data_IF_760283611234
#
_entry.id   IF_760283611234
#
_cell.length_a   1.000
_cell.length_b   1.000
_cell.length_c   1.000
_cell.angle_alpha   90.00
_cell.angle_beta   90.00
_cell.angle_gamma   90.00
#
_symmetry.space_group_name_H-M   'P 1'
#
loop_
_entity.id
_entity.type
_entity.pdbx_description
1 polymer ?
#
# COMPACT_ATOMS: atom_id res chain seq x y z
N UNK A 1 -10.60 20.59 0.32
CA UNK A 1 -10.18 19.76 -1.02
C UNK A 1 -9.18 19.36 -0.72
N UNK A 2 -8.96 18.02 -1.38
CA UNK A 2 -8.21 16.71 -1.48
C UNK A 2 -7.64 16.40 -2.19
N UNK A 3 -6.79 15.53 -2.71
CA UNK A 3 -5.98 14.44 -3.65
C UNK A 3 -6.22 12.85 -3.52
N UNK A 4 -6.57 11.91 -3.92
CA UNK A 4 -6.22 10.78 -4.08
C UNK A 4 -5.99 10.16 -5.02
N UNK A 5 -5.07 8.72 -4.81
CA UNK A 5 -5.30 7.62 -6.22
C UNK A 5 -4.78 6.47 -5.84
N UNK A 6 -4.84 5.56 -6.62
CA UNK A 6 -4.55 4.55 -6.44
C UNK A 6 -2.69 4.11 -6.12
N UNK A 7 -1.83 3.90 -5.17
CA UNK A 7 -0.97 4.26 -4.81
C UNK A 7 0.04 2.73 -5.09
N UNK A 8 -0.63 1.54 -5.37
CA UNK A 8 0.24 0.59 -5.57
C UNK A 8 -0.67 -0.30 -4.67
N UNK A 9 0.06 -1.61 -4.73
CA UNK A 9 -0.06 -2.58 -4.31
C UNK A 9 0.60 -3.95 -3.24
N UNK A 10 0.37 -4.24 -1.99
CA UNK A 10 1.28 -4.78 -1.10
C UNK A 10 0.94 -6.12 -1.25
N UNK A 11 2.22 -7.17 -1.77
CA UNK A 11 1.81 -8.30 -1.61
C UNK A 11 2.51 -9.15 -0.36
N UNK A 12 1.28 -9.64 0.70
CA UNK A 12 1.47 -10.01 1.63
C UNK A 12 1.80 -11.46 1.85
N UNK A 13 3.03 -11.44 2.36
CA UNK A 13 3.43 -13.35 2.22
C UNK A 13 3.40 -13.88 3.63
N UNK A 14 2.82 -14.52 3.98
CA UNK A 14 2.95 -15.73 5.11
C UNK A 14 3.92 -16.01 5.18
N UNK A 15 5.32 -15.62 5.88
CA UNK A 15 6.75 -16.23 5.75
C UNK A 15 7.76 -15.61 6.63
N UNK A 16 8.50 -15.73 7.18
CA UNK A 16 9.24 -14.94 7.72
C UNK A 16 10.71 -15.12 6.93
N UNK A 17 10.77 -15.49 5.56
CA UNK A 17 11.87 -15.28 4.56
C UNK A 17 11.37 -14.35 4.06
N UNK A 18 11.45 -12.85 4.07
CA UNK A 18 11.33 -12.19 3.02
C UNK A 18 12.42 -11.76 1.99
N UNK A 19 13.59 -12.59 1.73
CA UNK A 19 14.08 -12.78 0.55
C UNK A 19 13.95 -13.65 0.00
N UNK A 20 13.43 -14.84 0.18
CA UNK A 20 12.97 -15.62 -0.74
C UNK A 20 12.05 -14.84 -1.30
N UNK A 21 10.63 -15.01 -0.78
CA UNK A 21 9.35 -13.99 -0.97
C UNK A 21 9.74 -12.80 -2.77
N UNK A 22 10.62 -11.75 -1.75
CA UNK A 22 11.26 -11.16 -2.74
C UNK A 22 11.78 -11.38 -4.23
N UNK A 23 12.28 -12.73 -4.04
CA UNK A 23 12.91 -13.10 -5.47
C UNK A 23 11.77 -13.34 -5.79
N UNK A 24 10.85 -14.48 -5.16
CA UNK A 24 9.98 -14.93 -6.16
C UNK A 24 9.09 -14.02 -7.04
N UNK A 25 8.90 -13.38 -6.44
CA UNK A 25 7.78 -12.36 -6.80
C UNK A 25 8.58 -10.91 -7.91
N UNK A 26 10.10 -10.76 -7.71
CA UNK A 26 10.92 -9.50 -8.68
C UNK A 26 10.89 -10.66 -10.01
N UNK A 27 11.02 -12.49 -9.46
CA UNK A 27 11.59 -12.25 -11.23
C UNK A 27 10.04 -13.10 -11.68
N UNK A 28 8.76 -13.15 -10.87
CA UNK A 28 7.47 -13.53 -11.26
C UNK A 28 7.20 -12.36 -12.32
N UNK A 29 7.27 -10.88 -11.67
CA UNK A 29 6.96 -9.90 -12.40
C UNK A 29 7.87 -9.38 -13.44
N UNK A 30 9.12 -9.18 -13.54
CA UNK A 30 9.93 -9.06 -13.85
C UNK A 30 10.27 -7.95 -13.29
N UNK A 31 10.50 -7.25 -11.81
CA UNK A 31 10.65 -5.90 -11.31
C UNK A 31 11.72 -5.87 -10.33
N UNK A 32 12.83 -5.45 -10.30
CA UNK A 32 13.77 -5.17 -9.88
C UNK A 32 13.89 -5.08 -8.07
N UNK A 33 14.11 -5.45 -7.25
CA UNK A 33 14.09 -5.69 -5.81
C UNK A 33 14.91 -4.00 -5.43
N UNK A 34 14.20 -2.96 -4.64
CA UNK A 34 14.85 -1.72 -4.21
C UNK A 34 14.78 -1.48 -2.82
N UNK A 35 16.07 -2.55 -2.26
CA UNK A 35 16.01 -2.07 -0.48
C UNK A 35 16.09 -0.93 -0.14
N UNK A 36 15.29 -0.34 0.57
CA UNK A 36 15.26 0.87 1.36
C UNK A 36 16.26 1.42 1.91
N UNK A 37 16.89 0.87 2.54
CA UNK A 37 17.70 0.95 3.90
C UNK A 37 17.29 1.21 4.91
N UNK A 38 16.16 1.81 5.65
CA UNK A 38 15.44 2.29 6.30
C UNK A 38 15.01 0.58 7.54
N UNK A 39 15.52 1.51 8.72
CA UNK A 39 15.03 0.07 9.54
C UNK A 39 13.57 -0.32 9.95
N UNK A 40 13.43 1.17 9.81
CA UNK A 40 11.92 1.17 9.85
C UNK A 40 10.74 0.22 9.19
N UNK A 41 11.52 -0.14 8.21
CA UNK A 41 11.26 -0.90 6.58
C UNK A 41 11.57 -2.58 6.50
N UNK A 42 11.41 -2.84 7.89
CA UNK A 42 11.94 -4.70 8.08
C UNK A 42 10.55 -5.11 8.07
N UNK A 43 10.67 -6.23 6.95
CA UNK A 43 9.48 -7.19 6.62
C UNK A 43 9.22 -6.44 5.34
N UNK A 44 9.47 -5.94 4.90
CA UNK A 44 8.85 -4.81 3.70
C UNK A 44 10.65 -5.36 2.57
N UNK A 45 10.03 -5.53 1.22
CA UNK A 45 11.03 -5.01 0.28
C UNK A 45 10.33 -3.92 -1.09
N UNK A 46 10.67 -2.99 -1.36
CA UNK A 46 9.93 -2.46 -2.42
C UNK A 46 10.23 -3.41 -3.86
N UNK A 47 9.93 -3.54 -5.18
CA UNK A 47 10.54 -3.63 -5.94
C UNK A 47 9.65 -2.68 -7.17
N UNK A 48 10.84 -1.83 -8.04
CA UNK A 48 10.73 -1.08 -9.29
C UNK A 48 9.98 -1.60 -9.74
N UNK A 49 8.14 -1.10 -10.15
CA UNK A 49 7.17 -0.88 -11.47
C UNK A 49 8.04 -0.41 -12.60
N UNK A 50 8.71 0.22 -12.55
CA UNK A 50 9.36 1.14 -13.61
C UNK A 50 8.52 2.00 -14.06
N UNK A 51 7.78 2.14 -15.71
CA UNK A 51 7.05 3.08 -16.43
C UNK A 51 5.52 2.97 -15.32
N UNK A 52 5.24 1.73 -14.77
CA UNK A 52 3.86 1.87 -13.99
C UNK A 52 3.94 2.98 -13.08
N UNK A 53 4.87 3.52 -12.53
CA UNK A 53 4.80 4.52 -11.46
C UNK A 53 3.78 3.96 -9.70
N UNK A 54 3.68 2.68 -10.01
CA UNK A 54 2.69 1.79 -8.84
C UNK A 54 4.21 1.84 -7.53
N UNK A 55 3.63 1.90 -6.68
CA UNK A 55 4.40 1.12 -5.29
C UNK A 55 3.96 -0.29 -5.12
N UNK A 56 4.78 -1.04 -5.31
CA UNK A 56 4.67 -2.90 -5.00
C UNK A 56 5.47 -2.98 -4.06
N UNK A 57 5.38 -3.48 -3.49
CA UNK A 57 6.09 -4.19 -2.16
C UNK A 57 5.53 -5.52 -1.74
N UNK A 58 6.89 -6.08 -1.13
CA UNK A 58 6.87 -7.64 -0.63
C UNK A 58 6.30 -7.37 0.51
N UNK A 59 5.38 -7.89 1.45
CA UNK A 59 5.46 -8.06 2.81
C UNK A 59 5.26 -9.30 4.04
N UNK A 60 6.24 -9.30 4.85
CA UNK A 60 6.07 -10.29 5.33
C UNK A 60 5.12 -10.08 6.54
N UNK A 61 4.00 -11.41 6.83
CA UNK A 61 2.93 -11.38 7.71
C UNK A 61 2.72 -12.52 8.31
N UNK A 62 1.75 -12.48 9.32
CA UNK A 62 1.45 -13.78 10.11
C UNK A 62 0.42 -14.18 10.06
N UNK A 63 -0.12 -13.56 8.88
CA UNK A 63 -1.90 -13.86 8.51
C UNK A 63 -1.70 -14.74 7.02
N UNK A 64 -3.03 -15.27 6.83
CA UNK A 64 -2.81 -16.03 5.17
C UNK A 64 -2.29 -14.69 4.42
N UNK A 65 -1.72 -15.46 3.07
CA UNK A 65 -0.97 -14.83 2.12
C UNK A 65 -2.43 -13.90 1.73
N UNK A 66 -1.93 -12.72 0.74
CA UNK A 66 -3.41 -11.67 0.39
C UNK A 66 -2.48 -10.75 -0.28
N UNK A 67 -3.09 -10.36 -1.13
CA UNK A 67 -2.62 -8.76 -1.41
C UNK A 67 -3.91 -7.66 -1.63
N UNK A 68 -3.58 -6.32 -0.89
CA UNK A 68 -4.39 -5.36 -0.58
C UNK A 68 -3.53 -4.01 -1.08
N UNK A 69 -4.72 -3.26 -1.98
CA UNK A 69 -4.53 -1.84 -2.08
C UNK A 69 -4.46 -0.99 -1.21
N UNK A 70 -2.95 -0.10 -1.43
CA UNK A 70 -2.90 1.40 -1.06
C UNK A 70 -3.15 2.26 -1.89
N UNK A 71 -4.03 3.40 -0.80
CA UNK A 71 -4.47 4.47 -1.87
C UNK A 71 -3.65 5.72 -1.16
N UNK A 72 -3.02 6.12 -1.73
CA UNK A 72 -2.12 7.40 -1.68
C UNK A 72 -3.13 9.32 -1.31
N UNK A 73 -2.66 9.18 -0.48
CA UNK A 73 -3.68 10.79 -0.38
C UNK A 73 -2.66 12.01 0.27
N UNK A 74 -3.36 13.31 -0.10
CA UNK A 74 -2.26 14.26 0.25
C UNK A 74 -3.12 15.08 1.25
N UNK A 75 -4.30 13.91 2.08
CA UNK A 75 -4.94 14.60 3.29
C UNK A 75 -5.36 12.94 3.70
N UNK A 76 -4.78 11.86 4.17
CA UNK A 76 -5.03 10.88 4.73
C UNK A 76 -6.50 10.88 5.75
N UNK A 77 -6.63 11.79 6.61
CA UNK A 77 -7.98 11.73 7.62
C UNK A 77 -9.39 12.31 6.82
N UNK A 78 -9.24 13.17 5.78
CA UNK A 78 -9.93 13.62 4.43
C UNK A 78 -10.36 12.37 3.31
N UNK A 79 -8.97 11.53 3.44
CA UNK A 79 -9.70 10.76 2.15
C UNK A 79 -10.14 9.48 3.01
N UNK A 80 -10.00 9.36 4.31
CA UNK A 80 -10.73 8.33 5.08
C UNK A 80 -11.83 8.92 5.36
N UNK A 81 -12.24 9.77 5.36
CA UNK A 81 -14.02 10.26 5.76
C UNK A 81 -14.36 9.77 4.86
N UNK A 82 -13.92 10.28 3.63
CA UNK A 82 -14.79 10.13 2.20
C UNK A 82 -15.29 8.31 1.88
N UNK A 83 -13.96 7.61 1.98
CA UNK A 83 -14.42 6.34 2.27
C UNK A 83 -15.50 5.45 3.09
N UNK A 84 -15.08 6.24 4.67
CA UNK A 84 -16.10 6.29 5.35
C UNK A 84 -17.69 6.40 4.77
N UNK A 85 -17.25 7.38 4.19
CA UNK A 85 -18.99 7.64 3.66
C UNK A 85 -19.65 7.00 2.69
N UNK A 86 -18.52 6.14 1.75
CA UNK A 86 -19.01 5.03 0.62
C UNK A 86 -18.97 3.66 1.50
N UNK A 87 -18.97 3.54 2.41
CA UNK A 87 -19.53 2.22 3.02
C UNK A 87 -18.28 1.63 3.73
N UNK A 88 -16.88 2.13 3.53
CA UNK A 88 -16.13 1.43 4.23
C UNK A 88 -15.76 1.69 5.76
N UNK A 89 -15.12 0.92 6.26
CA UNK A 89 -14.71 0.68 7.86
C UNK A 89 -13.29 1.37 8.58
N UNK A 90 -13.20 1.67 8.97
CA UNK A 90 -11.62 2.18 9.95
C UNK A 90 -11.13 1.10 10.60
N UNK A 91 -10.73 0.35 10.56
CA UNK A 91 -10.08 -0.22 11.36
C UNK A 91 -8.94 -0.30 12.19
N UNK A 92 -7.55 -0.06 11.88
CA UNK A 92 -6.53 0.86 12.83
C UNK A 92 -5.43 1.50 12.07
N UNK A 93 -5.28 2.45 13.15
CA UNK A 93 -4.12 3.36 12.53
C UNK A 93 -2.50 2.75 13.21
N UNK A 94 -1.85 2.66 11.98
CA UNK A 94 -0.16 2.32 12.21
C UNK A 94 0.56 3.80 11.57
N UNK A 95 1.22 3.58 12.77
CA UNK A 95 2.31 4.98 12.17
C UNK A 95 1.09 6.18 11.61
N UNK A 96 1.22 6.55 10.36
CA UNK A 96 1.17 7.90 10.08
C UNK A 96 -0.59 7.35 8.46
N UNK A 97 -0.72 6.05 8.78
CA UNK A 97 -1.47 5.54 7.44
C UNK A 97 -2.71 5.17 7.98
N UNK A 98 -3.70 4.28 7.98
CA UNK A 98 -5.27 3.94 8.38
C UNK A 98 -5.00 2.43 7.18
N UNK A 99 -5.53 1.30 8.80
CA UNK A 99 -6.08 0.47 7.40
C UNK A 99 -7.81 0.23 7.78
N UNK A 100 -8.42 0.40 6.12
CA UNK A 100 -9.87 0.33 6.19
C UNK A 100 -10.42 -1.61 5.82
N UNK A 101 -11.58 -1.45 6.13
CA UNK A 101 -12.28 -2.67 5.48
C UNK A 101 -12.87 -2.34 4.23
N UNK A 102 -13.36 -2.51 3.17
CA UNK A 102 -14.10 -2.21 2.12
C UNK A 102 -15.71 -2.98 2.22
N UNK A 103 -16.96 -2.36 1.90
CA UNK A 103 -18.08 -2.96 1.91
C UNK A 103 -17.99 -4.44 1.74
N UNK A 104 -17.32 -4.84 0.54
CA UNK A 104 -16.85 -5.82 0.25
C UNK A 104 -16.20 -7.19 0.84
N UNK A 105 -15.21 -6.95 2.09
CA UNK A 105 -14.72 -7.19 3.19
C UNK A 105 -13.13 -7.61 2.51
N UNK A 106 -12.44 -7.01 1.73
CA UNK A 106 -11.02 -6.41 1.68
C UNK A 106 -10.92 -5.66 2.50
N UNK A 107 -9.25 -5.58 2.75
CA UNK A 107 -8.72 -4.63 3.70
C UNK A 107 -7.59 -3.87 3.06
N UNK A 108 -7.98 -2.82 2.91
CA UNK A 108 -6.60 -1.91 2.44
C UNK A 108 -6.07 -0.99 2.95
N UNK A 109 -5.12 -0.10 2.59
CA UNK A 109 -4.76 0.66 3.00
C UNK A 109 -4.87 2.71 2.62
N UNK A 110 -4.89 3.51 3.69
CA UNK A 110 -4.57 4.93 2.77
C UNK A 110 -3.51 5.21 3.71
N UNK A 111 -2.54 6.13 3.05
CA UNK A 111 -1.40 5.96 3.42
C UNK A 111 -1.14 7.65 2.51
N UNK A 112 -0.33 7.99 3.27
CA UNK A 112 0.60 9.79 2.75
C UNK A 112 1.00 9.30 1.40
N UNK A 113 0.49 10.29 0.81
CA UNK A 113 1.88 11.07 -0.46
C UNK A 113 2.60 11.39 -0.06
N UNK A 114 3.65 10.59 -1.01
CA UNK A 114 5.13 10.95 -0.50
C UNK A 114 5.43 12.25 -1.71
N UNK A 115 4.84 12.67 -2.86
CA UNK A 115 5.09 13.42 -3.65
C UNK A 115 3.85 14.25 -4.22
N UNK A 116 3.96 15.42 -5.12
CA UNK A 116 2.86 15.91 -5.50
C UNK A 116 2.05 14.70 -6.20
N UNK A 117 0.70 14.82 -6.16
CA UNK A 117 -0.74 14.27 -6.97
C UNK A 117 -1.37 15.16 -7.96
N UNK A 118 -0.63 15.16 -8.84
CA UNK A 118 -0.92 16.02 -10.09
C UNK A 118 -1.83 15.34 -10.73
N UNK A 119 -1.61 14.33 -10.90
CA UNK A 119 -3.19 13.50 -11.94
C UNK A 119 -4.01 12.50 -11.28
N UNK A 120 -3.76 13.14 -9.84
CA UNK A 120 -4.60 12.63 -8.78
C UNK A 120 -5.93 12.52 -8.90
N UNK A 121 -7.07 12.15 -8.71
CA UNK A 121 -8.52 12.80 -8.40
C UNK A 121 -8.28 13.64 -7.44
N UNK A 122 -9.56 14.76 -7.60
CA UNK A 122 -9.32 15.68 -6.63
C UNK A 122 -10.89 15.67 -5.87
N UNK A 123 -11.02 15.29 -4.45
CA UNK A 123 -11.64 15.52 -4.28
C UNK A 123 -12.45 16.97 -3.47
N UNK A 124 -13.92 17.50 -3.44
CA UNK A 124 -14.26 18.40 -2.86
C UNK A 124 -13.90 17.98 -0.97
#
# INVERSE_FOLDING_TARGET
MHRSRLGGFIIDCQTDDLDGAARFWSQALGFARRPSGKPEDVGYMPLDSGPLGLDIEVQTVDHPSRVHLDIRSDDVEAEVRRLEALGAKRLKQVRDWWILEAPTGQRFCVVPARAPLADANQWP
#
